data_IF_380847111475
#
_entry.id   IF_380847111475
#
_cell.length_a   1.000
_cell.length_b   1.000
_cell.length_c   1.000
_cell.angle_alpha   90.00
_cell.angle_beta   90.00
_cell.angle_gamma   90.00
#
_symmetry.space_group_name_H-M   'P 1'
#
loop_
_entity.id
_entity.type
_entity.pdbx_description
1 polymer ?
#
# COMPACT_ATOMS: atom_id res chain seq x y z
N UNK A 1 12.77 -46.08 -16.34
CA UNK A 1 13.72 -45.60 -16.27
C UNK A 1 13.84 -44.42 -17.05
N UNK A 2 14.15 -43.36 -16.26
CA UNK A 2 14.37 -42.16 -16.16
C UNK A 2 14.01 -41.03 -15.04
N UNK A 3 13.65 -41.59 -13.97
CA UNK A 3 13.53 -40.74 -12.86
C UNK A 3 14.64 -40.47 -11.70
N UNK A 4 15.32 -41.55 -11.50
CA UNK A 4 16.43 -42.47 -11.09
C UNK A 4 17.80 -41.08 -11.20
N UNK A 5 18.02 -40.92 -11.94
CA UNK A 5 19.38 -39.76 -12.38
C UNK A 5 19.56 -38.46 -12.10
N UNK A 6 18.00 -37.67 -11.59
CA UNK A 6 17.53 -36.18 -10.75
C UNK A 6 17.77 -36.11 -9.87
N UNK A 7 18.04 -37.38 -8.89
CA UNK A 7 17.83 -37.14 -7.32
C UNK A 7 19.45 -37.72 -6.75
N UNK A 8 20.18 -38.33 -7.94
CA UNK A 8 21.93 -38.35 -7.22
C UNK A 8 22.58 -36.88 -7.66
N UNK A 9 22.16 -36.11 -8.41
CA UNK A 9 22.76 -34.84 -8.74
C UNK A 9 22.53 -33.88 -7.52
N UNK A 10 21.43 -33.91 -7.25
CA UNK A 10 20.94 -32.98 -5.90
C UNK A 10 21.84 -33.36 -4.73
N UNK A 11 22.02 -34.42 -4.27
CA UNK A 11 22.63 -34.62 -3.22
C UNK A 11 24.47 -34.43 -3.52
N UNK A 12 24.65 -34.68 -4.34
CA UNK A 12 25.98 -34.33 -4.54
C UNK A 12 26.60 -32.76 -4.56
N UNK A 13 25.19 -31.76 -4.82
CA UNK A 13 25.49 -30.41 -4.83
C UNK A 13 25.50 -29.83 -3.36
N UNK A 14 24.70 -30.50 -2.33
CA UNK A 14 24.53 -30.61 -1.09
C UNK A 14 25.57 -30.76 -0.19
N UNK A 15 26.70 -31.54 -0.70
CA UNK A 15 27.72 -32.34 0.40
C UNK A 15 29.10 -30.56 0.57
N UNK A 16 28.99 -30.13 -1.21
CA UNK A 16 30.01 -29.28 -1.79
C UNK A 16 30.08 -27.82 -0.92
N UNK A 17 28.97 -27.41 -0.27
CA UNK A 17 28.56 -26.47 -0.07
C UNK A 17 28.66 -25.74 1.61
N UNK A 18 28.94 -26.68 2.52
CA UNK A 18 29.45 -27.15 3.95
C UNK A 18 30.82 -27.17 3.94
N UNK A 19 31.81 -26.82 3.24
CA UNK A 19 32.72 -27.18 3.79
C UNK A 19 33.99 -25.85 3.63
N UNK A 20 33.16 -24.68 3.34
CA UNK A 20 34.21 -23.63 3.06
C UNK A 20 33.68 -22.22 4.14
N UNK A 21 33.12 -22.36 5.05
CA UNK A 21 32.72 -21.25 6.53
C UNK A 21 33.55 -22.15 7.56
N UNK A 22 34.85 -21.91 7.74
CA UNK A 22 35.70 -22.20 9.00
C UNK A 22 37.00 -22.11 8.28
N UNK A 23 37.12 -20.37 8.35
CA UNK A 23 38.65 -20.17 8.61
C UNK A 23 38.62 -18.60 8.78
N UNK A 24 38.45 -17.72 9.52
CA UNK A 24 38.76 -16.09 9.32
C UNK A 24 38.58 -15.78 10.77
N UNK A 25 38.80 -16.05 12.38
CA UNK A 25 39.05 -15.32 13.05
C UNK A 25 39.80 -15.80 14.10
N UNK A 26 41.51 -14.84 13.67
CA UNK A 26 42.40 -14.92 14.68
C UNK A 26 43.06 -13.58 13.97
N UNK A 27 43.35 -13.22 15.44
CA UNK A 27 44.39 -12.29 15.20
C UNK A 27 44.20 -10.50 15.46
N UNK A 28 43.64 -9.91 16.61
CA UNK A 28 44.45 -8.90 16.48
C UNK A 28 44.07 -7.95 18.21
N UNK A 29 45.04 -9.05 19.18
CA UNK A 29 45.20 -8.88 20.20
C UNK A 29 46.82 -8.23 20.60
N UNK A 30 46.99 -6.84 20.33
CA UNK A 30 48.35 -6.05 20.87
C UNK A 30 48.17 -4.95 20.80
N UNK A 31 48.11 -4.51 22.19
CA UNK A 31 48.91 -3.07 22.98
C UNK A 31 48.58 -2.87 24.08
N UNK A 32 49.24 -2.71 24.92
CA UNK A 32 48.65 -2.18 26.08
C UNK A 32 50.35 -2.51 26.69
N UNK A 33 51.17 -1.75 26.48
CA UNK A 33 52.81 -1.23 27.03
C UNK A 33 52.52 -0.59 28.58
N UNK A 34 52.45 -0.92 29.72
CA UNK A 34 53.31 -0.66 30.30
C UNK A 34 54.65 0.27 30.45
N UNK A 35 54.31 1.39 31.42
CA UNK A 35 55.36 1.77 32.15
C UNK A 35 55.49 2.22 33.67
N UNK A 36 56.27 1.54 34.47
CA UNK A 36 56.35 1.59 35.94
C UNK A 36 57.45 2.16 35.82
N UNK A 37 57.66 2.72 37.54
CA UNK A 37 58.79 2.87 38.20
C UNK A 37 59.44 4.24 38.25
N UNK A 38 59.57 5.21 39.24
CA UNK A 38 60.64 4.62 40.19
C UNK A 38 60.44 6.02 41.13
N UNK A 39 60.67 5.68 42.60
CA UNK A 39 61.35 6.15 43.62
C UNK A 39 61.44 7.63 43.69
N UNK A 40 61.50 7.98 45.10
CA UNK A 40 62.38 8.85 46.19
C UNK A 40 61.78 10.12 47.04
N UNK A 41 61.52 9.47 48.11
CA UNK A 41 62.37 9.79 49.72
C UNK A 41 62.37 11.29 49.98
N UNK A 42 61.38 11.63 50.84
CA UNK A 42 62.15 12.17 52.68
C UNK A 42 61.53 13.33 53.01
N UNK A 43 60.97 13.42 54.00
CA UNK A 43 61.20 14.26 54.63
C UNK A 43 60.61 15.90 54.98
N UNK A 44 59.50 15.87 56.44
CA UNK A 44 59.42 17.33 56.67
C UNK A 44 58.30 17.53 56.80
N UNK A 45 58.48 16.94 58.74
CA UNK A 45 57.24 17.73 59.05
C UNK A 45 57.07 18.93 59.41
N UNK A 46 55.87 19.41 59.65
CA UNK A 46 55.00 20.49 60.54
C UNK A 46 53.52 20.57 60.99
N UNK A 47 53.60 20.12 61.90
CA UNK A 47 52.13 20.10 62.65
C UNK A 47 51.04 21.34 61.98
N UNK A 48 49.76 21.00 62.03
CA UNK A 48 48.30 21.76 61.92
C UNK A 48 47.45 21.32 62.44
N UNK A 49 47.10 21.51 63.69
CA UNK A 49 45.90 21.14 63.57
C UNK A 49 44.44 21.50 63.54
N UNK A 50 43.85 20.03 63.12
CA UNK A 50 42.99 20.27 62.27
C UNK A 50 41.59 19.97 63.14
N UNK A 51 40.37 21.45 63.56
CA UNK A 51 39.50 21.18 63.94
C UNK A 51 38.60 19.97 62.85
N UNK A 52 37.51 19.62 64.36
CA UNK A 52 37.04 18.67 63.18
C UNK A 52 35.71 19.09 62.35
N UNK A 53 35.70 18.58 61.24
CA UNK A 53 34.81 19.11 60.11
C UNK A 53 33.49 18.17 60.56
N UNK A 54 32.45 19.06 60.61
CA UNK A 54 31.09 18.73 61.10
C UNK A 54 30.49 17.87 60.21
N UNK A 55 31.04 16.60 59.70
CA UNK A 55 30.33 15.67 58.68
C UNK A 55 29.32 15.59 58.71
N UNK A 56 28.62 15.68 59.51
CA UNK A 56 26.79 15.91 59.46
C UNK A 56 26.16 16.80 58.89
N UNK A 57 26.92 18.08 58.94
CA UNK A 57 26.41 19.32 57.88
C UNK A 57 26.88 19.02 56.64
N UNK A 58 28.33 18.23 56.02
CA UNK A 58 28.27 17.93 54.70
C UNK A 58 27.61 17.09 54.33
N UNK A 59 27.12 15.79 54.83
CA UNK A 59 26.11 15.21 53.99
C UNK A 59 24.68 15.70 54.27
N UNK A 60 24.29 16.92 54.83
CA UNK A 60 22.68 17.05 54.72
C UNK A 60 22.92 17.84 53.65
N UNK A 61 24.07 18.81 53.40
CA UNK A 61 24.74 19.81 52.11
C UNK A 61 24.18 18.85 50.62
N UNK A 62 25.16 17.58 50.81
CA UNK A 62 24.93 16.95 49.25
C UNK A 62 23.43 16.29 49.40
N UNK A 63 22.95 16.25 50.05
CA UNK A 63 21.42 15.50 50.15
C UNK A 63 20.42 16.34 49.65
N UNK A 64 20.43 17.63 49.94
CA UNK A 64 19.89 18.82 49.45
C UNK A 64 20.28 19.09 48.30
N UNK A 65 21.38 19.42 47.77
CA UNK A 65 22.08 19.62 46.58
C UNK A 65 21.18 18.48 45.48
N UNK A 66 21.22 17.54 46.03
CA UNK A 66 20.41 16.29 45.31
C UNK A 66 19.40 15.96 44.89
N UNK A 67 18.65 16.67 45.91
CA UNK A 67 17.48 16.55 45.88
C UNK A 67 16.91 17.55 45.23
N UNK A 68 17.62 19.24 45.15
CA UNK A 68 17.42 19.99 44.11
C UNK A 68 17.80 20.02 42.68
N UNK A 69 18.83 19.06 42.15
CA UNK A 69 18.91 18.61 40.84
C UNK A 69 17.96 17.71 40.49
N UNK A 70 17.18 17.13 41.01
CA UNK A 70 16.19 15.94 41.01
C UNK A 70 15.16 16.66 40.22
N UNK A 71 14.77 17.70 41.43
CA UNK A 71 13.92 18.72 41.23
C UNK A 71 13.77 19.80 40.00
N UNK A 72 14.66 20.35 40.14
CA UNK A 72 15.41 20.78 38.58
C UNK A 72 15.54 20.05 37.42
N UNK A 73 15.77 18.94 37.03
CA UNK A 73 15.84 17.83 36.33
C UNK A 73 14.16 17.55 36.02
N UNK A 74 13.33 17.38 37.37
CA UNK A 74 11.92 16.51 37.22
C UNK A 74 11.44 17.87 36.16
N UNK A 75 11.44 19.35 36.79
CA UNK A 75 11.10 20.66 36.32
C UNK A 75 11.43 20.77 34.92
N UNK A 76 12.70 20.80 34.65
CA UNK A 76 13.15 20.90 33.32
C UNK A 76 12.22 19.45 32.04
N UNK A 77 11.95 18.74 32.74
CA UNK A 77 11.39 17.66 31.99
C UNK A 77 9.79 17.76 31.45
N UNK A 78 9.29 18.03 33.03
CA UNK A 78 7.89 18.59 32.84
C UNK A 78 8.00 19.66 31.57
N UNK A 79 8.88 20.93 31.48
CA UNK A 79 9.28 21.95 30.42
C UNK A 79 9.12 21.08 29.35
N UNK A 80 9.93 20.55 28.96
CA UNK A 80 10.33 19.73 28.00
C UNK A 80 9.10 19.19 27.78
N UNK A 81 8.23 18.34 28.39
CA UNK A 81 6.90 18.08 28.20
C UNK A 81 5.93 19.13 27.55
N UNK A 82 6.09 20.11 28.43
CA UNK A 82 5.18 20.72 27.43
C UNK A 82 5.52 22.24 26.04
N UNK A 83 6.86 21.65 26.19
CA UNK A 83 7.33 22.02 24.97
C UNK A 83 7.37 21.57 23.80
N UNK A 84 6.89 20.13 23.71
CA UNK A 84 6.56 19.79 22.38
C UNK A 84 5.13 20.83 21.76
N UNK A 85 5.69 21.09 20.57
CA UNK A 85 5.00 22.44 20.06
C UNK A 85 3.58 21.78 19.64
N UNK A 86 2.44 22.08 20.23
CA UNK A 86 0.73 21.77 19.91
C UNK A 86 1.26 22.10 18.58
N UNK A 87 1.47 20.85 17.56
CA UNK A 87 1.47 20.91 16.27
C UNK A 87 0.48 21.95 15.52
N UNK A 88 0.34 22.80 15.31
CA UNK A 88 -0.38 23.74 14.36
C UNK A 88 -1.30 22.96 13.54
N UNK A 89 -2.90 22.84 14.93
CA UNK A 89 -3.86 21.92 13.81
C UNK A 89 -4.40 23.29 12.40
N UNK A 90 -3.42 24.16 11.92
CA UNK A 90 -3.79 24.83 10.68
C UNK A 90 -3.93 23.85 9.90
N UNK A 91 -5.63 23.66 9.80
CA UNK A 91 -6.37 22.85 8.55
C UNK A 91 -5.58 21.78 7.87
N UNK A 92 -5.11 20.70 8.11
CA UNK A 92 -4.47 19.83 7.03
C UNK A 92 -6.14 20.15 6.27
N UNK A 93 -5.37 19.97 4.43
CA UNK A 93 -6.43 19.61 4.03
C UNK A 93 -6.51 18.98 4.36
N UNK A 94 -8.21 18.62 4.27
CA UNK A 94 -9.07 17.14 4.20
C UNK A 94 -8.98 16.69 3.10
N UNK A 95 -8.35 14.99 3.70
CA UNK A 95 -8.17 14.33 2.76
C UNK A 95 -9.73 13.87 1.68
N UNK A 96 -10.00 14.83 0.39
CA UNK A 96 -11.46 15.01 -0.20
C UNK A 96 -11.05 13.25 -0.90
N UNK A 97 -12.28 12.65 -0.78
CA UNK A 97 -12.31 10.96 -0.93
C UNK A 97 -12.15 11.30 -2.90
N UNK A 98 -11.42 10.94 -3.09
CA UNK A 98 -11.42 10.92 -4.68
C UNK A 98 -12.35 10.09 -4.82
N UNK A 99 -13.34 10.34 -6.00
CA UNK A 99 -14.20 9.65 -6.11
C UNK A 99 -13.87 9.48 -7.51
N UNK A 100 -12.72 9.34 -8.37
CA UNK A 100 -11.93 8.64 -9.35
C UNK A 100 -12.64 8.86 -10.63
N UNK A 101 -13.75 9.99 -10.43
CA UNK A 101 -14.03 10.25 -12.03
C UNK A 101 -13.32 10.69 -13.18
N UNK A 102 -13.68 9.82 -14.01
CA UNK A 102 -12.60 10.41 -14.73
C UNK A 102 -13.21 11.57 -15.95
N UNK A 103 -12.79 12.54 -16.11
CA UNK A 103 -13.44 13.31 -17.30
C UNK A 103 -13.76 13.06 -18.77
N UNK A 104 -15.48 13.37 -18.52
CA UNK A 104 -16.83 13.20 -19.25
C UNK A 104 -16.10 13.96 -20.69
N UNK A 105 -15.39 14.97 -20.75
CA UNK A 105 -15.27 15.55 -21.89
C UNK A 105 -13.66 15.66 -22.41
N UNK A 106 -12.82 14.43 -21.50
CA UNK A 106 -11.27 13.89 -22.24
C UNK A 106 -11.37 14.14 -23.58
N UNK A 107 -10.45 14.75 -23.98
CA UNK A 107 -9.86 14.58 -25.69
C UNK A 107 -9.31 13.29 -26.11
N UNK A 108 -9.75 12.20 -26.22
CA UNK A 108 -9.32 10.48 -26.56
C UNK A 108 -8.06 10.84 -27.76
N UNK A 109 -8.41 11.97 -28.75
CA UNK A 109 -7.53 12.26 -29.94
C UNK A 109 -6.36 13.66 -30.15
N UNK A 110 -6.26 14.02 -29.16
CA UNK A 110 -5.53 15.28 -28.48
C UNK A 110 -4.26 14.31 -29.20
N UNK A 111 -3.20 15.45 -29.53
CA UNK A 111 -1.89 15.41 -29.88
C UNK A 111 -1.29 14.93 -28.48
N UNK A 112 -0.24 13.82 -28.83
CA UNK A 112 0.51 13.30 -27.38
C UNK A 112 1.08 14.81 -26.94
N UNK A 113 1.26 14.10 -25.09
CA UNK A 113 1.34 16.07 -24.46
C UNK A 113 2.40 15.62 -23.46
N UNK A 114 2.93 16.24 -22.70
CA UNK A 114 3.58 16.05 -21.69
C UNK A 114 3.04 16.48 -20.32
N UNK A 115 2.34 15.84 -18.74
CA UNK A 115 1.88 15.52 -18.60
C UNK A 115 2.85 15.39 -16.70
N UNK A 116 2.89 16.66 -16.51
CA UNK A 116 3.70 16.71 -15.14
C UNK A 116 2.82 16.73 -13.64
N UNK A 117 3.27 15.67 -12.85
CA UNK A 117 3.15 15.45 -11.41
C UNK A 117 4.19 15.72 -10.62
N UNK A 118 3.85 16.64 -9.62
CA UNK A 118 4.88 16.88 -8.21
C UNK A 118 4.42 15.71 -7.12
N UNK A 119 4.97 15.04 -6.22
CA UNK A 119 4.44 14.04 -5.39
C UNK A 119 6.00 14.32 -4.38
N UNK A 120 5.09 14.26 -3.15
CA UNK A 120 5.83 14.44 -2.08
C UNK A 120 5.33 13.10 -1.24
N UNK A 121 6.58 12.52 -1.14
CA UNK A 121 6.22 11.31 -0.31
C UNK A 121 6.31 11.30 1.37
N UNK A 122 5.21 10.97 2.32
CA UNK A 122 5.37 11.33 3.71
C UNK A 122 5.02 10.12 4.07
N UNK A 123 5.29 9.80 6.04
CA UNK A 123 4.76 9.46 6.77
C UNK A 123 3.56 9.80 7.17
N UNK A 124 2.43 8.89 7.44
CA UNK A 124 1.26 9.29 8.10
C UNK A 124 1.06 8.80 8.86
N UNK A 125 -0.06 9.09 9.76
CA UNK A 125 -0.80 8.15 10.59
C UNK A 125 -2.07 8.57 10.05
N UNK A 126 -2.79 7.16 9.80
CA UNK A 126 -4.24 7.36 9.22
C UNK A 126 -5.24 6.48 9.50
N UNK A 127 -6.34 6.68 9.90
CA UNK A 127 -7.57 5.30 10.08
C UNK A 127 -8.74 5.41 8.90
N UNK A 128 -8.33 4.65 7.59
CA UNK A 128 -9.57 4.49 6.89
C UNK A 128 -10.63 3.77 7.03
N UNK A 129 -10.43 2.59 8.11
CA UNK A 129 -11.25 1.79 8.73
C UNK A 129 -12.11 2.26 10.42
N UNK A 130 -11.24 3.46 10.55
CA UNK A 130 -11.07 3.50 12.20
C UNK A 130 -10.25 3.34 12.94
N UNK A 131 -9.57 2.21 12.62
CA UNK A 131 -8.58 1.89 13.31
C UNK A 131 -6.82 2.68 12.62
N UNK A 132 -6.44 3.26 13.95
CA UNK A 132 -5.42 4.22 13.58
C UNK A 132 -4.16 3.49 13.16
N UNK A 133 -3.30 3.90 11.75
CA UNK A 133 -1.98 3.10 11.61
C UNK A 133 -0.99 3.87 10.98
N UNK A 134 0.06 3.35 10.84
CA UNK A 134 1.27 4.49 10.38
C UNK A 134 1.06 3.84 8.52
N UNK A 135 1.15 4.89 7.91
CA UNK A 135 0.99 4.77 6.39
C UNK A 135 2.06 5.83 5.57
N UNK A 136 2.04 5.59 4.45
CA UNK A 136 3.10 6.37 3.36
C UNK A 136 2.01 6.72 2.57
N UNK A 137 2.12 8.08 2.44
CA UNK A 137 1.08 8.74 1.55
C UNK A 137 1.63 9.43 0.75
N UNK A 138 1.21 10.11 -0.76
CA UNK A 138 1.68 10.88 -2.03
C UNK A 138 0.94 12.35 -1.54
N UNK A 139 1.44 13.52 -1.36
CA UNK A 139 0.57 14.84 -1.22
C UNK A 139 -0.13 14.66 -0.06
N UNK A 140 -0.32 13.76 1.13
CA UNK A 140 -1.11 13.65 2.15
C UNK A 140 -2.61 13.46 1.66
N UNK A 141 -2.51 12.60 0.36
CA UNK A 141 -4.26 12.01 -0.39
C UNK A 141 -3.93 10.49 0.14
N UNK A 142 -4.95 9.85 0.36
CA UNK A 142 -5.11 8.37 -0.06
C UNK A 142 -6.61 8.04 -0.21
N UNK A 143 -6.60 6.57 -1.20
CA UNK A 143 -5.70 6.50 -1.51
C UNK A 143 -4.41 7.49 -2.71
N UNK A 144 -3.73 7.15 -3.17
CA UNK A 144 -3.03 8.13 -3.71
C UNK A 144 -3.47 9.14 -5.33
N UNK A 145 -2.87 9.87 -6.14
CA UNK A 145 -3.79 10.89 -6.69
C UNK A 145 -3.65 9.59 -7.94
N UNK A 146 -4.79 10.10 -9.15
CA UNK A 146 -4.96 9.43 -9.94
C UNK A 146 -3.76 9.86 -10.96
N UNK A 147 -3.69 9.14 -12.06
CA UNK A 147 -2.67 10.14 -13.14
C UNK A 147 -3.90 9.41 -14.46
N UNK A 148 -4.38 10.49 -15.47
CA UNK A 148 -5.09 10.07 -16.23
C UNK A 148 -4.16 11.16 -17.70
N UNK A 149 -4.28 10.12 -18.69
CA UNK A 149 -3.79 9.98 -20.00
C UNK A 149 -4.12 9.68 -21.51
N UNK A 150 -3.62 10.16 -22.10
CA UNK A 150 -3.38 9.52 -23.96
C UNK A 150 -2.40 8.52 -24.02
N UNK A 151 -2.64 7.62 -24.68
CA UNK A 151 -1.45 7.10 -25.57
C UNK A 151 -0.72 7.63 -25.98
N UNK A 152 0.44 7.72 -26.28
CA UNK A 152 1.60 8.42 -27.17
C UNK A 152 1.87 9.58 -26.04
N UNK A 153 1.72 9.94 -24.62
CA UNK A 153 1.49 10.60 -23.71
C UNK A 153 2.99 10.75 -23.06
N UNK A 154 3.59 11.82 -22.78
CA UNK A 154 5.24 11.69 -21.76
C UNK A 154 4.14 11.78 -20.50
N UNK A 155 4.84 10.84 -19.81
CA UNK A 155 4.58 10.97 -17.98
C UNK A 155 5.81 11.73 -17.25
N UNK A 156 5.71 12.62 -16.40
CA UNK A 156 6.44 13.13 -15.65
C UNK A 156 6.19 13.40 -14.85
N UNK A 157 7.17 12.88 -13.50
CA UNK A 157 6.43 12.62 -12.18
C UNK A 157 7.58 13.03 -11.13
N UNK A 158 7.58 14.52 -10.68
CA UNK A 158 8.78 14.29 -9.81
C UNK A 158 8.76 14.34 -8.45
N UNK A 159 9.37 13.11 -7.94
CA UNK A 159 8.99 12.99 -6.59
C UNK A 159 10.12 13.17 -5.67
N UNK A 160 9.96 13.82 -4.21
CA UNK A 160 10.72 14.25 -3.28
C UNK A 160 10.02 13.07 -2.17
N UNK A 161 11.47 12.60 -1.75
CA UNK A 161 10.69 11.41 -0.43
C UNK A 161 11.21 12.47 0.88
N UNK A 162 10.31 12.59 1.23
CA UNK A 162 10.47 13.03 2.82
C UNK A 162 9.80 11.73 3.71
N UNK A 163 9.34 10.69 3.59
CA UNK A 163 9.29 9.66 4.57
C UNK A 163 10.85 8.83 4.85
N UNK A 164 10.86 8.47 6.50
CA UNK A 164 11.91 7.87 6.90
C UNK A 164 12.78 6.92 6.32
N UNK A 165 11.81 6.36 5.18
CA UNK A 165 12.40 4.79 4.58
C UNK A 165 12.71 5.54 3.38
N UNK A 166 13.44 4.89 2.41
CA UNK A 166 14.03 5.13 0.71
C UNK A 166 12.20 4.23 0.60
N UNK A 167 12.53 4.86 -1.06
CA UNK A 167 11.33 4.23 -1.65
C UNK A 167 11.14 4.37 -3.01
N UNK A 168 10.26 3.93 -3.92
CA UNK A 168 10.44 3.79 -5.34
C UNK A 168 9.17 3.71 -5.89
N UNK A 169 8.77 3.95 -7.01
CA UNK A 169 7.55 3.99 -7.74
C UNK A 169 7.28 2.67 -8.74
N UNK A 170 6.70 2.07 -8.98
CA UNK A 170 6.37 0.93 -9.96
C UNK A 170 5.25 1.54 -10.50
N UNK A 171 5.37 1.57 -12.05
CA UNK A 171 4.10 2.03 -13.21
C UNK A 171 3.39 0.18 -13.53
N UNK A 172 2.78 0.12 -12.44
CA UNK A 172 1.97 -1.53 -13.18
C UNK A 172 1.40 -1.43 -13.72
N UNK A 173 1.87 -2.69 -14.97
CA UNK A 173 1.25 -2.78 -16.48
C UNK A 173 1.91 -1.74 -17.28
N UNK A 174 2.44 -0.66 -17.01
CA UNK A 174 3.64 0.08 -18.28
C UNK A 174 4.37 -1.16 -18.76
N UNK A 175 4.36 -0.70 -20.24
CA UNK A 175 5.55 -1.43 -21.10
C UNK A 175 7.06 -0.87 -20.96
N UNK A 176 7.20 0.21 -20.29
CA UNK A 176 8.31 0.87 -20.20
C UNK A 176 9.17 0.67 -21.52
N UNK A 177 8.89 0.85 -23.09
CA UNK A 177 8.75 0.48 -24.31
C UNK A 177 10.10 1.70 -24.31
N UNK A 178 11.38 1.92 -24.17
CA UNK A 178 12.64 2.76 -24.85
C UNK A 178 12.91 3.16 -22.87
N UNK A 179 12.23 2.90 -22.25
CA UNK A 179 12.57 3.10 -20.56
C UNK A 179 12.73 2.29 -19.84
N UNK A 180 13.08 1.31 -19.48
CA UNK A 180 12.92 -0.03 -18.56
C UNK A 180 13.79 0.79 -17.28
N UNK A 181 14.57 1.41 -17.20
CA UNK A 181 14.76 2.05 -16.38
C UNK A 181 14.32 3.39 -15.49
N UNK A 182 12.89 3.32 -15.77
CA UNK A 182 11.99 4.17 -15.31
C UNK A 182 10.80 3.18 -14.85
N UNK A 183 10.89 1.93 -14.97
CA UNK A 183 10.22 0.97 -14.34
C UNK A 183 9.78 1.07 -12.77
N UNK A 184 11.11 2.14 -12.10
CA UNK A 184 10.90 1.82 -10.36
C UNK A 184 10.99 0.50 -9.56
N UNK A 185 11.21 -0.58 -10.21
CA UNK A 185 11.30 -1.73 -9.44
C UNK A 185 13.44 -1.82 -8.53
N UNK A 186 12.91 -1.75 -7.51
CA UNK A 186 14.04 -1.14 -6.73
C UNK A 186 15.37 -2.91 -6.78
N UNK A 187 16.09 -2.61 -6.88
CA UNK A 187 17.27 -3.78 -7.02
C UNK A 187 17.66 -4.02 -8.49
N UNK A 188 16.54 -3.66 -9.56
CA UNK A 188 16.41 -4.59 -11.17
C UNK A 188 16.20 -3.33 -11.72
N UNK A 189 15.65 -2.54 -11.52
CA UNK A 189 16.09 -1.10 -12.58
C UNK A 189 16.70 0.04 -11.89
N UNK A 190 16.30 0.11 -11.03
CA UNK A 190 16.66 1.23 -10.66
C UNK A 190 17.68 0.89 -8.58
N UNK A 191 17.88 2.04 -8.38
CA UNK A 191 18.18 2.28 -6.72
C UNK A 191 17.05 3.06 -6.02
N UNK A 192 16.98 2.59 -4.72
CA UNK A 192 15.86 3.42 -4.41
C UNK A 192 15.92 4.75 -3.83
N UNK A 193 14.87 5.50 -4.00
CA UNK A 193 14.92 7.31 -3.30
C UNK A 193 15.31 7.22 -2.17
N UNK A 194 16.33 7.58 -1.48
CA UNK A 194 16.60 7.47 -0.50
C UNK A 194 15.73 8.84 0.34
N UNK A 195 15.49 8.48 1.82
CA UNK A 195 14.98 10.12 2.68
C UNK A 195 15.51 11.07 2.21
N UNK A 196 15.17 11.94 2.21
CA UNK A 196 15.20 13.93 1.34
C UNK A 196 15.88 14.07 0.19
N UNK A 197 15.64 12.98 -0.50
CA UNK A 197 16.51 12.84 -2.03
C UNK A 197 15.22 13.05 -3.07
N UNK A 198 15.71 13.12 -3.95
CA UNK A 198 14.24 13.47 -5.42
C UNK A 198 14.90 12.49 -6.50
N UNK A 199 13.95 11.80 -7.38
CA UNK A 199 13.83 11.57 -8.30
C UNK A 199 12.75 11.63 -9.40
N UNK A 200 13.18 11.47 -10.59
CA UNK A 200 11.94 12.25 -11.54
C UNK A 200 11.87 11.02 -12.54
N UNK A 201 10.85 10.36 -12.55
CA UNK A 201 10.34 9.10 -13.38
C UNK A 201 9.58 10.24 -14.98
N UNK A 202 10.06 9.75 -16.06
CA UNK A 202 10.03 10.40 -17.53
C UNK A 202 9.70 9.11 -18.49
N UNK A 203 8.43 9.06 -19.04
CA UNK A 203 8.45 8.06 -19.54
C UNK A 203 7.43 8.00 -20.65
N UNK A 204 7.37 7.76 -22.08
CA UNK A 204 6.21 7.93 -22.73
C UNK A 204 5.09 6.47 -22.93
N UNK A 205 4.03 6.89 -22.98
CA UNK A 205 2.85 5.73 -23.29
C UNK A 205 2.54 5.11 -24.83
N UNK A 206 3.84 4.14 -25.08
CA UNK A 206 3.64 3.70 -26.48
C UNK A 206 2.77 2.08 -26.45
N UNK A 207 1.54 2.24 -27.94
CA UNK A 207 1.34 1.08 -27.59
C UNK A 207 0.02 0.44 -26.54
N UNK A 208 -0.05 0.86 -25.81
CA UNK A 208 -0.50 0.75 -24.69
C UNK A 208 -2.22 1.27 -24.23
N UNK A 209 -3.48 1.01 -24.27
CA UNK A 209 -3.79 1.96 -23.39
C UNK A 209 -5.06 1.01 -22.50
N UNK A 210 -5.78 1.53 -21.86
CA UNK A 210 -6.46 0.90 -20.66
C UNK A 210 -5.91 1.44 -19.10
N UNK A 211 -6.91 0.03 -17.76
CA UNK A 211 -6.83 0.41 -16.62
C UNK A 211 -5.68 -0.15 -16.06
N UNK A 212 -4.52 0.78 -15.50
CA UNK A 212 -3.37 0.56 -14.86
C UNK A 212 -3.40 1.07 -13.25
N UNK A 213 -2.51 0.93 -12.02
CA UNK A 213 -2.57 1.28 -11.47
C UNK A 213 -0.40 1.75 -11.21
N UNK A 214 -0.34 2.87 -10.27
CA UNK A 214 1.53 2.81 -9.68
C UNK A 214 1.29 2.55 -8.42
N UNK A 215 2.54 2.62 -7.62
CA UNK A 215 2.79 1.63 -6.18
C UNK A 215 3.79 1.81 -5.49
N UNK A 216 4.26 2.07 -4.82
CA UNK A 216 5.86 1.59 -4.05
C UNK A 216 6.06 0.21 -4.45
N UNK A 217 7.96 0.52 -4.92
CA UNK A 217 8.01 -1.30 -4.88
C UNK A 217 9.44 -0.89 -4.41
N UNK A 218 9.67 -0.56 -2.49
CA UNK A 218 10.34 -0.46 -2.08
C UNK A 218 9.99 -1.13 -0.93
N UNK A 219 10.48 -2.44 -0.58
CA UNK A 219 9.36 -3.59 -0.02
C UNK A 219 8.31 -3.79 -0.35
N UNK A 220 7.64 -3.88 0.87
CA UNK A 220 5.75 -3.74 0.96
C UNK A 220 5.07 -2.58 0.56
N UNK A 221 5.56 -1.35 0.46
CA UNK A 221 5.34 0.19 0.61
C UNK A 221 3.95 -0.05 -0.15
N UNK A 222 3.58 -0.81 -0.93
CA UNK A 222 2.13 -0.81 -1.74
C UNK A 222 0.84 -0.96 -0.33
N UNK A 223 0.91 -1.89 0.67
CA UNK A 223 0.25 -2.55 1.52
C UNK A 223 0.05 -1.45 2.74
N UNK A 224 1.19 -0.57 2.56
CA UNK A 224 1.14 0.76 3.43
C UNK A 224 0.53 2.17 3.05
N UNK A 225 -0.05 1.91 1.89
CA UNK A 225 -1.22 3.09 1.38
C UNK A 225 -0.23 3.90 0.39
N UNK A 226 1.14 3.49 -0.39
CA UNK A 226 1.91 4.04 -1.23
C UNK A 226 1.12 3.05 -3.12
N UNK A 227 0.09 3.74 -3.26
CA UNK A 227 -0.36 3.29 -4.71
C UNK A 227 -1.54 4.34 -5.07
N UNK A 228 -2.05 4.24 -6.14
CA UNK A 228 -3.26 4.95 -6.49
C UNK A 228 -3.34 4.61 -8.01
N UNK A 229 -4.59 5.25 -8.95
CA UNK A 229 -5.29 4.68 -10.06
C UNK A 229 -4.15 5.67 -11.21
N UNK A 230 -3.84 4.55 -12.11
CA UNK A 230 -3.66 5.20 -13.70
C UNK A 230 -4.19 4.63 -14.87
N UNK A 231 -4.94 5.63 -15.23
CA UNK A 231 -5.72 5.49 -16.80
C UNK A 231 -5.13 5.86 -18.33
N UNK A 232 -5.04 5.35 -19.04
CA UNK A 232 -4.38 5.30 -20.01
C UNK A 232 -5.56 5.13 -21.41
N UNK A 233 -6.28 6.25 -22.03
CA UNK A 233 -7.26 6.12 -22.87
C UNK A 233 -6.43 6.06 -24.69
N UNK A 234 -6.99 5.68 -25.36
CA UNK A 234 -6.72 4.68 -26.46
C UNK A 234 -7.80 5.51 -27.38
N UNK A 235 -6.91 6.28 -28.65
CA UNK A 235 -8.10 7.06 -29.48
C UNK A 235 -9.40 6.20 -30.07
N UNK A 236 -9.44 4.86 -29.78
CA UNK A 236 -10.70 3.79 -30.50
C UNK A 236 -11.07 3.36 -29.28
N UNK A 237 -10.70 3.92 -28.11
CA UNK A 237 -11.27 3.48 -26.34
C UNK A 237 -12.80 2.74 -26.86
N UNK A 238 -13.87 4.30 -26.86
CA UNK A 238 -15.13 4.08 -27.46
C UNK A 238 -15.71 2.89 -27.95
N UNK A 239 -15.04 2.65 -29.03
CA UNK A 239 -15.76 1.94 -30.17
C UNK A 239 -14.86 0.32 -29.32
N UNK A 240 -13.62 0.14 -28.82
CA UNK A 240 -13.18 -1.05 -28.54
C UNK A 240 -14.37 -1.76 -27.81
N UNK A 241 -14.57 -0.62 -26.58
CA UNK A 241 -15.74 -1.35 -25.57
C UNK A 241 -17.02 -1.67 -25.90
N UNK A 242 -17.62 -1.55 -26.96
CA UNK A 242 -18.55 -2.27 -28.15
C UNK A 242 -20.11 -1.74 -26.97
N UNK A 243 -19.90 -1.63 -25.90
CA UNK A 243 -21.26 -0.67 -24.99
C UNK A 243 -20.53 0.54 -24.82
N UNK A 244 -21.38 1.33 -25.02
CA UNK A 244 -21.38 3.02 -25.18
C UNK A 244 -21.80 3.08 -23.43
N UNK A 245 -21.08 3.80 -23.46
CA UNK A 245 -20.85 4.81 -21.83
C UNK A 245 -21.04 6.48 -21.45
N UNK A 246 -21.89 6.83 -20.52
CA UNK A 246 -21.71 7.95 -19.68
C UNK A 246 -21.07 8.50 -19.24
N UNK A 247 -20.53 7.80 -18.25
CA UNK A 247 -19.55 7.94 -17.27
C UNK A 247 -18.25 6.96 -16.82
N UNK A 248 -17.35 7.43 -16.62
CA UNK A 248 -15.92 6.74 -16.31
C UNK A 248 -15.54 6.79 -14.45
N UNK A 249 -15.24 5.93 -13.87
CA UNK A 249 -14.84 5.91 -13.03
C UNK A 249 -13.75 4.71 -12.33
N UNK A 250 -12.54 5.09 -11.92
CA UNK A 250 -12.01 4.22 -10.92
C UNK A 250 -12.34 3.37 -9.60
N UNK A 251 -12.19 2.34 -9.14
CA UNK A 251 -13.00 1.75 -8.05
C UNK A 251 -11.83 1.21 -7.17
N UNK A 252 -11.47 1.18 -6.39
CA UNK A 252 -9.76 0.50 -5.88
C UNK A 252 -10.08 -0.34 -4.90
N UNK A 253 -10.10 -1.74 -4.99
CA UNK A 253 -9.98 -2.71 -3.40
C UNK A 253 -8.61 -2.59 -3.08
N UNK A 254 -8.63 -2.60 -2.03
CA UNK A 254 -7.56 -3.32 -1.30
C UNK A 254 -7.93 -3.81 0.05
N UNK A 255 -6.89 -5.37 0.16
CA UNK A 255 -6.70 -5.89 1.60
C UNK A 255 -6.52 -4.81 2.57
N UNK A 256 -6.38 -4.50 3.79
CA UNK A 256 -6.42 -3.47 4.87
C UNK A 256 -5.29 -4.34 6.28
N UNK A 257 -4.51 -3.68 6.36
CA UNK A 257 -3.35 -4.15 7.80
C UNK A 257 -3.36 -3.15 8.57
N UNK A 258 -3.45 -3.24 9.96
CA UNK A 258 -3.14 -2.34 11.12
C UNK A 258 -1.67 -2.76 11.59
N UNK A 259 -0.84 -2.90 10.96
CA UNK A 259 0.44 -3.31 10.67
C UNK A 259 1.03 -3.08 9.50
N UNK A 260 2.50 -2.29 10.16
CA UNK A 260 3.29 -2.01 8.67
C UNK A 260 3.77 -3.23 8.43
N UNK A 261 3.67 -3.03 6.82
CA UNK A 261 4.17 -4.33 6.10
C UNK A 261 5.32 -4.85 6.57
N UNK A 262 6.57 -3.88 6.82
CA UNK A 262 7.97 -4.45 7.15
C UNK A 262 7.78 -5.12 8.57
N UNK A 263 7.17 -4.76 9.88
CA UNK A 263 6.90 -5.50 11.12
C UNK A 263 6.33 -6.98 10.35
N UNK A 264 4.93 -7.18 9.44
CA UNK A 264 4.59 -8.50 9.06
C UNK A 264 5.13 -9.41 8.28
N UNK A 265 6.48 -8.90 7.56
CA UNK A 265 7.20 -9.20 6.85
C UNK A 265 8.31 -9.78 7.66
N UNK A 266 8.78 -9.22 9.03
CA UNK A 266 9.54 -9.55 10.01
C UNK A 266 9.07 -11.12 10.92
N UNK A 267 7.81 -11.25 11.14
CA UNK A 267 6.79 -12.10 11.59
C UNK A 267 7.03 -13.55 10.45
N UNK A 268 6.62 -12.80 9.31
CA UNK A 268 6.59 -14.12 8.28
C UNK A 268 7.70 -14.83 7.94
N UNK A 269 8.89 -14.14 8.25
CA UNK A 269 10.29 -14.54 7.80
C UNK A 269 10.80 -15.08 9.50
N UNK A 270 10.44 -15.61 10.42
CA UNK A 270 11.08 -16.01 11.71
C UNK A 270 10.68 -17.48 11.39
N UNK A 271 11.59 -18.25 11.56
CA UNK A 271 11.72 -19.78 12.21
C UNK A 271 10.13 -20.24 12.30
N UNK A 272 9.61 -21.43 11.71
CA UNK A 272 8.21 -21.99 11.94
C UNK A 272 7.24 -21.09 11.57
N UNK A 273 7.89 -19.91 10.59
CA UNK A 273 5.99 -19.11 10.68
C UNK A 273 6.29 -19.16 8.51
N UNK A 274 6.84 -20.02 8.06
CA UNK A 274 7.16 -20.41 6.83
C UNK A 274 5.27 -20.98 6.34
N UNK A 275 5.15 -20.20 4.92
CA UNK A 275 3.60 -20.69 4.50
C UNK A 275 2.95 -20.53 5.50
N UNK A 276 3.32 -19.04 6.29
CA UNK A 276 1.77 -18.53 7.28
C UNK A 276 1.55 -17.35 6.82
N UNK A 277 1.18 -16.70 5.60
CA UNK A 277 1.24 -15.48 4.88
C UNK A 277 0.09 -14.22 5.85
N UNK A 278 0.74 -13.21 6.52
CA UNK A 278 -0.28 -12.53 7.21
C UNK A 278 -1.54 -11.95 6.52
N UNK A 279 -2.75 -12.69 7.40
CA UNK A 279 -4.38 -12.35 7.02
C UNK A 279 -4.70 -10.36 7.43
N UNK A 280 -5.25 -10.47 6.24
CA UNK A 280 -5.52 -8.74 6.55
C UNK A 280 -6.80 -8.67 7.43
N UNK A 281 -6.79 -7.42 8.15
CA UNK A 281 -7.87 -7.65 9.33
C UNK A 281 -9.15 -6.82 8.27
N UNK A 282 -9.48 -6.25 7.72
CA UNK A 282 -10.52 -5.92 6.65
C UNK A 282 -9.96 -5.49 5.38
N UNK A 283 -10.68 -5.15 4.36
CA UNK A 283 -11.05 -3.96 3.15
C UNK A 283 -11.43 -3.01 3.02
N UNK A 284 -10.77 -2.75 2.34
CA UNK A 284 -11.14 -1.09 1.82
C UNK A 284 -11.66 -1.10 0.21
N UNK A 285 -12.54 -0.22 0.52
CA UNK A 285 -13.08 0.61 -1.40
C UNK A 285 -12.76 1.86 -1.15
N UNK A 286 -12.06 2.22 -2.19
CA UNK A 286 -11.38 3.86 -2.46
C UNK A 286 -11.24 4.31 -1.34
N UNK A 287 -10.16 3.39 -0.70
CA UNK A 287 -9.88 3.86 0.97
C UNK A 287 -10.69 3.81 1.86
N UNK A 288 -11.57 3.61 1.91
CA UNK A 288 -13.00 3.31 2.88
C UNK A 288 -13.31 2.30 3.48
N UNK A 289 -13.62 2.27 4.66
CA UNK A 289 -14.50 1.11 5.18
C UNK A 289 -14.85 1.74 6.95
N UNK A 290 -15.58 0.42 7.62
CA UNK A 290 -15.71 1.26 9.19
C UNK A 290 -15.67 -0.24 9.58
N UNK A 291 -15.26 -0.17 10.87
CA UNK A 291 -14.78 -1.21 11.76
C UNK A 291 -15.55 -0.60 13.32
N UNK A 292 -15.69 -1.91 13.98
CA UNK A 292 -15.94 -1.76 15.27
C UNK A 292 -14.66 -1.51 16.19
N UNK A 293 -14.32 -0.37 17.13
CA UNK A 293 -13.40 -0.07 17.76
C UNK A 293 -13.70 -1.11 19.11
N UNK A 294 -14.32 -1.94 19.33
CA UNK A 294 -14.70 -2.77 20.53
C UNK A 294 -13.95 -3.59 19.81
N UNK A 295 -13.67 -4.16 18.75
CA UNK A 295 -13.19 -5.26 18.16
C UNK A 295 -11.09 -5.15 18.56
N UNK A 296 -10.66 -3.92 18.81
CA UNK A 296 -9.58 -3.86 19.27
C UNK A 296 -9.17 -2.80 20.21
N UNK A 297 -9.51 -3.28 21.50
CA UNK A 297 -9.38 -2.32 22.61
C UNK A 297 -8.15 -1.62 22.86
N UNK A 298 -7.07 -2.25 22.34
CA UNK A 298 -5.25 -2.03 23.04
C UNK A 298 -5.10 -0.99 21.64
N UNK A 299 -5.68 -0.74 20.95
CA UNK A 299 -5.48 -0.06 19.60
C UNK A 299 -6.46 1.48 19.55
N UNK A 300 -5.82 2.72 19.35
CA UNK A 300 -6.65 4.01 19.02
C UNK A 300 -7.38 3.82 17.88
N UNK A 301 -8.77 4.18 18.15
CA UNK A 301 -9.76 3.92 17.23
C UNK A 301 -10.58 5.17 17.37
N UNK A 302 -11.32 5.46 16.30
CA UNK A 302 -11.92 6.87 16.19
C UNK A 302 -12.73 6.68 14.62
N UNK A 303 -14.23 6.38 14.69
CA UNK A 303 -14.78 6.43 13.55
C UNK A 303 -15.93 7.93 13.28
N UNK A 304 -15.52 8.67 13.96
CA UNK A 304 -16.45 9.98 13.74
C UNK A 304 -15.21 10.87 12.45
N UNK A 305 -14.20 10.47 12.28
CA UNK A 305 -13.49 11.08 11.22
C UNK A 305 -14.15 11.35 9.64
N UNK A 306 -13.72 11.87 9.01
CA UNK A 306 -14.10 11.83 7.72
C UNK A 306 -13.37 10.79 6.65
N UNK A 307 -12.26 10.31 7.23
CA UNK A 307 -11.79 8.84 6.44
C UNK A 307 -12.46 7.93 6.87
N UNK A 308 -13.19 7.77 8.03
CA UNK A 308 -14.16 6.14 7.97
C UNK A 308 -15.44 6.61 6.98
N UNK A 309 -15.71 5.47 6.89
CA UNK A 309 -17.26 5.43 6.56
C UNK A 309 -17.30 4.40 5.15
N UNK A 310 -18.25 4.16 4.83
CA UNK A 310 -18.36 3.55 2.99
C UNK A 310 -18.22 4.83 2.09
N UNK A 311 -17.42 4.04 1.03
CA UNK A 311 -17.23 4.56 0.16
C UNK A 311 -18.87 4.65 -0.74
N UNK A 312 -19.15 6.16 -1.67
CA UNK A 312 -20.19 6.62 -2.10
C UNK A 312 -20.29 6.58 -3.45
N UNK A 313 -20.77 5.57 -4.35
CA UNK A 313 -20.76 6.23 -5.76
C UNK A 313 -22.24 6.62 -6.31
N UNK A 314 -22.13 8.07 -6.80
CA UNK A 314 -23.21 8.56 -7.64
C UNK A 314 -23.32 8.34 -9.21
N UNK A 315 -24.26 7.14 -9.26
CA UNK A 315 -24.82 7.41 -10.99
C UNK A 315 -25.76 8.36 -11.21
N UNK A 316 -25.62 8.64 -12.72
CA UNK A 316 -27.45 8.99 -13.06
C UNK A 316 -27.77 7.73 -13.60
N UNK A 317 -29.41 7.88 -13.69
CA UNK A 317 -30.36 6.97 -13.67
C UNK A 317 -30.69 6.66 -15.18
N UNK A 318 -30.63 5.77 -15.62
CA UNK A 318 -31.08 5.48 -17.02
C UNK A 318 -30.05 5.67 -17.91
N UNK A 319 -28.52 5.39 -17.42
CA UNK A 319 -27.34 5.62 -18.22
C UNK A 319 -26.22 4.19 -17.97
N UNK A 320 -25.69 4.52 -18.58
CA UNK A 320 -24.56 3.14 -18.87
C UNK A 320 -23.55 3.71 -17.96
N UNK A 321 -22.66 2.80 -17.01
CA UNK A 321 -21.82 3.86 -16.29
C UNK A 321 -20.59 2.93 -16.19
N UNK A 322 -19.60 3.51 -17.05
CA UNK A 322 -17.65 1.91 -16.46
C UNK A 322 -17.43 2.12 -15.61
N UNK A 323 -17.29 1.20 -14.62
CA UNK A 323 -16.48 1.19 -13.29
C UNK A 323 -15.09 0.00 -13.60
N UNK A 324 -14.08 1.28 -13.29
CA UNK A 324 -12.97 -0.23 -13.64
C UNK A 324 -12.26 -0.46 -12.37
N UNK A 325 -12.50 -1.57 -11.81
CA UNK A 325 -12.14 -2.12 -10.90
C UNK A 325 -10.44 -2.28 -10.65
N UNK A 326 -9.77 -2.12 -9.60
CA UNK A 326 -8.36 -2.03 -9.45
C UNK A 326 -7.78 -2.84 -8.04
N UNK A 327 -7.95 -4.31 -8.23
CA UNK A 327 -7.29 -5.13 -7.11
C UNK A 327 -6.00 -3.94 -6.21
N UNK A 328 -5.59 -3.15 -5.82
CA UNK A 328 -4.26 -2.73 -5.14
C UNK A 328 -4.01 -3.38 -3.63
N UNK A 329 -4.62 -4.44 -3.73
CA UNK A 329 -4.13 -5.56 -2.30
C UNK A 329 -3.19 -5.89 -2.49
N UNK A 330 -2.19 -6.44 -1.22
CA UNK A 330 -1.42 -7.66 -1.48
C UNK A 330 -1.44 -9.27 -1.62
N UNK A 331 -2.50 -9.65 -1.13
CA UNK A 331 -3.01 -10.71 -0.32
C UNK A 331 -4.19 -11.32 -1.08
N UNK A 332 -5.15 -10.37 -0.70
CA UNK A 332 -6.51 -11.03 -0.96
C UNK A 332 -7.45 -11.01 -2.37
N UNK A 333 -7.83 -11.95 -2.48
CA UNK A 333 -8.46 -11.97 -3.67
C UNK A 333 -9.84 -11.66 -2.98
N UNK A 334 -10.56 -10.82 -4.15
CA UNK A 334 -12.20 -10.21 -3.76
C UNK A 334 -13.01 -10.85 -4.86
N UNK A 335 -13.94 -11.05 -4.61
CA UNK A 335 -15.29 -11.38 -5.07
C UNK A 335 -16.08 -9.76 -5.22
N UNK A 336 -16.14 -9.80 -6.26
CA UNK A 336 -17.17 -7.89 -6.30
C UNK A 336 -18.21 -8.29 -6.81
N UNK A 337 -19.36 -7.70 -6.23
CA UNK A 337 -20.58 -7.89 -7.46
C UNK A 337 -21.62 -5.80 -7.24
N UNK A 338 -22.33 -5.90 -7.71
CA UNK A 338 -23.56 -4.50 -7.19
C UNK A 338 -24.54 -4.95 -6.99
N UNK A 339 -25.51 -4.95 -6.03
CA UNK A 339 -26.51 -5.55 -6.12
C UNK A 339 -27.57 -5.39 -7.37
N UNK A 340 -28.54 -6.63 -7.21
CA UNK A 340 -29.06 -6.23 -8.77
C UNK A 340 -29.00 -5.58 -10.12
N UNK A 341 -27.65 -5.51 -10.40
CA UNK A 341 -26.90 -5.26 -11.44
C UNK A 341 -25.67 -6.04 -12.21
N UNK A 342 -26.08 -6.35 -13.25
CA UNK A 342 -25.01 -7.33 -13.94
C UNK A 342 -24.07 -6.64 -14.20
N UNK A 343 -22.83 -6.82 -14.30
CA UNK A 343 -21.30 -6.72 -14.69
C UNK A 343 -20.80 -6.78 -16.15
N UNK A 344 -21.46 -6.10 -17.24
CA UNK A 344 -20.67 -6.49 -18.11
C UNK A 344 -19.11 -6.00 -18.77
N UNK A 345 -18.33 -7.05 -18.37
CA UNK A 345 -16.88 -7.26 -18.44
C UNK A 345 -16.16 -6.76 -19.89
N UNK A 346 -15.90 -5.28 -19.83
CA UNK A 346 -15.16 -5.07 -21.26
C UNK A 346 -13.67 -4.95 -21.50
N UNK A 347 -12.92 -4.75 -20.54
CA UNK A 347 -11.79 -4.52 -20.34
C UNK A 347 -11.02 -5.48 -19.30
N UNK A 348 -9.73 -6.44 -19.47
CA UNK A 348 -9.15 -6.77 -18.24
C UNK A 348 -7.28 -6.61 -19.15
N UNK A 349 -7.27 -6.54 -17.61
CA UNK A 349 -5.62 -5.77 -17.60
C UNK A 349 -5.46 -4.98 -18.74
N UNK A 350 -6.30 -3.89 -19.28
CA UNK A 350 -5.31 -3.35 -20.51
C UNK A 350 -5.78 -3.68 -21.70
N UNK A 351 -6.64 -4.65 -21.73
CA UNK A 351 -6.95 -5.61 -23.23
C UNK A 351 -8.60 -5.50 -22.92
N UNK A 352 -9.11 -5.08 -24.44
CA UNK A 352 -10.36 -4.50 -24.83
C UNK A 352 -10.91 -5.75 -24.89
N UNK A 353 -11.97 -6.59 -24.37
CA UNK A 353 -12.36 -8.07 -24.30
C UNK A 353 -14.28 -7.51 -25.04
N UNK A 354 -14.70 -8.92 -25.98
CA UNK A 354 -16.09 -8.88 -26.07
C UNK A 354 -16.85 -9.21 -24.86
N UNK A 355 -17.71 -8.29 -24.95
CA UNK A 355 -18.72 -7.92 -23.65
C UNK A 355 -19.31 -9.28 -23.39
N UNK A 356 -18.72 -9.75 -21.94
CA UNK A 356 -19.47 -10.72 -20.81
C UNK A 356 -20.16 -10.38 -19.87
N UNK A 357 -21.18 -10.86 -19.66
CA UNK A 357 -22.42 -10.13 -18.64
C UNK A 357 -21.88 -11.12 -16.98
N UNK A 358 -21.45 -10.74 -15.77
CA UNK A 358 -21.32 -11.48 -14.95
C UNK A 358 -22.43 -10.98 -13.47
N UNK A 359 -22.48 -11.85 -12.32
CA UNK A 359 -23.13 -11.12 -11.37
C UNK A 359 -22.18 -11.29 -10.37
N UNK A 360 -20.71 -11.67 -10.31
CA UNK A 360 -19.96 -11.32 -9.41
C UNK A 360 -18.43 -11.98 -10.68
N UNK A 361 -17.78 -10.58 -10.18
CA UNK A 361 -16.45 -11.06 -10.35
C UNK A 361 -15.02 -11.42 -9.37
N UNK A 362 -14.32 -12.45 -9.18
CA UNK A 362 -12.99 -12.47 -8.95
C UNK A 362 -12.18 -11.75 -9.40
N UNK A 363 -11.47 -11.13 -8.73
CA UNK A 363 -10.24 -9.90 -8.87
C UNK A 363 -9.34 -10.28 -7.76
N UNK A 364 -8.52 -11.27 -8.71
CA UNK A 364 -6.84 -11.17 -7.49
C UNK A 364 -6.23 -9.83 -7.50
N UNK A 365 -5.35 -9.87 -6.59
CA UNK A 365 -4.01 -8.86 -6.35
C UNK A 365 -3.43 -8.49 -7.56
N UNK A 366 -3.23 -7.16 -7.71
CA UNK A 366 -2.79 -6.48 -9.43
C UNK A 366 -3.88 -6.47 -10.74
N UNK A 367 -4.63 -7.59 -10.36
CA UNK A 367 -5.86 -7.47 -11.50
C UNK A 367 -6.82 -6.34 -11.69
N UNK A 368 -7.17 -5.75 -12.98
CA UNK A 368 -7.83 -4.58 -12.81
C UNK A 368 -9.07 -5.29 -14.06
N UNK A 369 -10.15 -5.04 -13.93
CA UNK A 369 -11.71 -5.12 -14.88
C UNK A 369 -12.05 -4.41 -14.73
N UNK A 370 -12.48 -3.59 -15.85
CA UNK A 370 -13.52 -2.74 -16.43
C UNK A 370 -14.98 -3.37 -17.20
N UNK A 371 -16.04 -2.86 -16.19
CA UNK A 371 -17.44 -3.40 -16.51
C UNK A 371 -18.40 -2.32 -16.72
N UNK A 372 -19.48 -2.34 -18.07
CA UNK A 372 -20.39 -1.55 -17.72
C UNK A 372 -21.26 -1.95 -17.28
N UNK A 373 -22.18 -1.03 -16.90
CA UNK A 373 -23.20 -1.32 -15.56
C UNK A 373 -24.31 -0.39 -15.83
N UNK A 374 -25.85 -0.88 -16.05
CA UNK A 374 -26.74 -0.33 -16.48
C UNK A 374 -27.46 0.59 -15.63
N UNK A 375 -27.79 1.45 -15.10
CA UNK A 375 -28.48 2.30 -13.99
C UNK A 375 -29.69 2.10 -14.24
N UNK A 376 -30.56 1.53 -14.72
CA UNK A 376 -31.83 1.14 -14.49
C UNK A 376 -32.85 0.21 -14.09
N UNK A 377 -32.55 -0.39 -12.92
CA UNK A 377 -32.86 -0.78 -11.70
C UNK A 377 -33.58 -0.12 -10.95
N UNK A 378 -35.13 -0.20 -10.67
CA UNK A 378 -36.55 0.76 -10.37
C UNK A 378 -36.37 0.07 -8.79
N UNK A 379 -36.33 -1.10 -8.31
CA UNK A 379 -36.33 -1.76 -7.17
C UNK A 379 -36.05 -0.53 -6.01
N UNK A 380 -35.11 0.10 -6.06
CA UNK A 380 -34.47 0.91 -4.80
C UNK A 380 -33.75 2.25 -5.37
N UNK A 381 -33.06 3.30 -4.60
CA UNK A 381 -32.37 4.36 -5.03
C UNK A 381 -31.36 3.65 -4.79
N UNK A 382 -31.05 2.98 -3.77
CA UNK A 382 -29.56 3.11 -2.98
C UNK A 382 -29.22 1.32 -3.54
N UNK A 383 -28.13 0.90 -3.39
CA UNK A 383 -27.49 -0.15 -3.80
C UNK A 383 -26.06 -0.64 -3.06
N UNK A 384 -26.02 -1.87 -2.72
CA UNK A 384 -24.92 -2.32 -2.13
C UNK A 384 -23.67 -2.97 -3.01
N UNK A 385 -22.19 -2.14 -3.33
CA UNK A 385 -21.44 -2.57 -3.79
C UNK A 385 -20.80 -3.55 -3.26
N UNK A 386 -20.36 -4.79 -3.14
CA UNK A 386 -19.84 -5.85 -2.21
C UNK A 386 -18.34 -5.63 -2.55
N UNK A 387 -17.59 -6.06 -1.88
CA UNK A 387 -16.00 -6.72 -2.20
C UNK A 387 -16.10 -7.71 -0.79
N UNK A 388 -15.75 -9.28 -1.51
CA UNK A 388 -15.95 -10.18 -0.83
C UNK A 388 -14.55 -10.82 -0.72
N UNK A 389 -13.56 -10.69 0.47
CA UNK A 389 -12.70 -11.68 0.21
C UNK A 389 -12.89 -13.46 -0.03
N UNK A 390 -12.29 -13.73 -0.78
CA UNK A 390 -11.84 -15.69 -0.50
C UNK A 390 -11.27 -15.92 0.62
N UNK A 391 -11.99 -16.32 1.76
CA UNK A 391 -11.22 -16.57 2.68
C UNK A 391 -10.76 -17.95 2.98
N UNK A 392 -10.97 -19.13 1.85
CA UNK A 392 -10.29 -20.06 1.69
C UNK A 392 -8.89 -20.30 1.24
N UNK A 393 -8.43 -19.08 0.97
CA UNK A 393 -7.00 -18.67 0.55
C UNK A 393 -6.18 -18.56 1.48
N UNK A 394 -6.96 -18.30 3.16
CA UNK A 394 -6.50 -17.89 4.13
C UNK A 394 -5.84 -19.39 5.38
N UNK A 395 -4.43 -18.57 5.33
CA UNK A 395 -4.17 -19.84 6.48
C UNK A 395 -4.60 -19.08 8.36
N UNK A 396 -5.36 -19.96 8.89
CA UNK A 396 -5.76 -19.15 10.25
C UNK A 396 -6.32 -17.64 10.07
N UNK A 397 -7.33 -17.50 9.35
CA UNK A 397 -7.85 -15.97 9.89
C UNK A 397 -8.37 -15.33 11.39
N UNK A 398 -7.78 -14.65 11.57
CA UNK A 398 -7.95 -14.15 12.85
C UNK A 398 -9.76 -13.96 12.83
N UNK A 399 -10.30 -14.21 14.57
CA UNK A 399 -11.80 -14.36 14.29
C UNK A 399 -12.31 -12.96 14.55
N UNK A 400 -11.36 -11.76 14.11
CA UNK A 400 -11.33 -10.44 14.08
C UNK A 400 -11.78 -9.77 12.81
N UNK A 401 -11.05 -10.97 11.83
CA UNK A 401 -11.85 -10.61 9.86
C UNK A 401 -12.99 -10.39 10.21
N UNK A 402 -12.62 -9.03 9.43
CA UNK A 402 -13.68 -8.58 8.44
C UNK A 402 -13.60 -8.83 7.02
N UNK A 403 -14.11 -10.10 6.24
CA UNK A 403 -13.89 -10.64 5.06
C UNK A 403 -14.74 -9.32 4.12
N UNK A 404 -16.05 -9.01 4.69
CA UNK A 404 -16.77 -8.19 3.76
C UNK A 404 -16.56 -6.58 4.04
N UNK A 405 -16.53 -5.57 2.84
CA UNK A 405 -16.29 -4.57 2.82
C UNK A 405 -17.54 -3.96 1.77
N UNK A 406 -18.07 -2.78 2.22
CA UNK A 406 -19.28 -2.42 1.43
C UNK A 406 -19.24 -1.07 0.91
N UNK A 407 -19.41 -0.59 -0.22
CA UNK A 407 -20.20 1.27 -0.31
C UNK A 407 -21.08 1.13 -1.04
N UNK A 408 -21.66 2.16 -0.66
CA UNK A 408 -23.35 2.94 -1.23
C UNK A 408 -23.13 3.22 -2.56
N UNK A 409 -23.53 2.40 -3.75
CA UNK A 409 -23.96 2.92 -5.11
C UNK A 409 -25.44 3.76 -4.74
N UNK A 410 -25.74 4.78 -5.20
CA UNK A 410 -26.63 5.64 -5.14
C UNK A 410 -27.21 6.40 -6.42
N UNK A 411 -28.39 6.11 -6.88
CA UNK A 411 -29.06 6.97 -8.09
C UNK A 411 -28.87 8.54 -7.79
N UNK A 412 -28.44 9.35 -8.80
CA UNK A 412 -27.90 10.78 -8.28
C UNK A 412 -29.36 11.66 -8.15
N UNK A 413 -30.73 11.08 -8.69
CA UNK A 413 -32.14 11.53 -8.42
C UNK A 413 -32.96 10.58 -7.11
N UNK A 414 -32.10 10.00 -6.68
CA UNK A 414 -33.02 9.08 -5.71
C UNK A 414 -32.32 9.55 -4.20
N UNK A 415 -33.32 8.96 -3.06
CA UNK A 415 -32.71 9.23 -1.93
C UNK A 415 -31.81 8.97 -1.32
N UNK A 416 -30.87 9.82 -0.37
CA UNK A 416 -29.74 9.31 0.13
C UNK A 416 -30.07 8.10 1.46
N UNK A 417 -29.39 7.14 1.64
CA UNK A 417 -29.48 6.28 2.85
C UNK A 417 -28.80 5.03 2.89
N UNK A 418 -28.81 4.09 3.61
CA UNK A 418 -28.53 2.59 3.85
C UNK A 418 -29.08 1.65 2.98
N UNK A 419 -28.33 0.96 1.91
CA UNK A 419 -28.99 0.21 1.03
C UNK A 419 -29.98 -1.28 1.60
N UNK A 420 -30.86 -1.17 0.43
CA UNK A 420 -31.74 -2.35 1.10
C UNK A 420 -32.12 -3.49 0.28
N UNK A 421 -30.88 -3.25 -0.66
CA UNK A 421 -30.97 -4.14 -1.70
C UNK A 421 -30.43 -5.57 -1.59
N UNK A 422 -30.93 -6.58 -2.09
CA UNK A 422 -30.85 -7.88 -1.70
C UNK A 422 -29.43 -8.55 -2.66
N UNK A 423 -28.62 -9.25 -1.73
CA UNK A 423 -27.12 -10.05 -2.64
C UNK A 423 -28.13 -10.89 -3.89
N UNK A 424 -27.00 -11.25 -4.77
CA UNK A 424 -27.64 -12.80 -5.28
C UNK A 424 -27.44 -13.73 -5.03
N UNK A 425 -28.81 -14.75 -5.24
CA UNK A 425 -29.12 -15.88 -4.66
C UNK A 425 -28.00 -16.96 -5.05
N UNK A 426 -27.03 -16.93 -6.18
CA UNK A 426 -26.29 -17.70 -5.96
C UNK A 426 -24.86 -17.33 -4.97
N UNK A 427 -24.76 -19.05 -4.14
CA UNK A 427 -23.90 -18.64 -3.17
C UNK A 427 -22.60 -18.41 -3.59
N UNK A 428 -21.97 -17.77 -2.89
CA UNK A 428 -20.23 -16.68 -3.22
C UNK A 428 -19.55 -18.38 -3.30
N UNK A 429 -19.05 -18.84 -4.44
CA UNK A 429 -17.53 -19.43 -4.44
C UNK A 429 -16.71 -19.31 -3.19
N UNK A 430 -16.18 -19.73 -2.60
CA UNK A 430 -15.04 -19.83 -1.73
C UNK A 430 -13.92 -20.33 -2.35
N UNK A 431 -13.95 -20.68 -3.44
CA UNK A 431 -13.21 -21.99 -4.11
C UNK A 431 -11.49 -20.46 -3.95
N UNK A 432 -10.11 -20.89 -3.83
CA UNK A 432 -9.08 -20.51 -3.91
C UNK A 432 -8.70 -20.80 -4.97
N UNK A 433 -9.20 -20.18 -6.11
CA UNK A 433 -8.91 -19.80 -7.56
C UNK A 433 -9.47 -18.67 -8.42
N UNK A 434 -8.71 -18.53 -9.32
CA UNK A 434 -8.58 -16.99 -10.49
C UNK A 434 -10.21 -17.59 -11.24
N UNK A 435 -11.17 -16.88 -11.76
CA UNK A 435 -12.27 -16.54 -12.27
C UNK A 435 -11.85 -17.37 -13.60
N UNK A 436 -12.94 -17.73 -14.46
CA UNK A 436 -12.78 -18.41 -15.67
C UNK A 436 -12.40 -17.75 -16.58
N UNK A 437 -11.05 -16.99 -17.12
CA UNK A 437 -11.32 -16.34 -18.47
C UNK A 437 -11.63 -16.60 -19.57
N UNK A 438 -12.14 -18.07 -20.57
CA UNK A 438 -11.76 -18.68 -21.86
C UNK A 438 -12.82 -17.90 -22.35
N UNK A 439 -13.75 -17.55 -21.29
CA UNK A 439 -14.75 -16.31 -21.90
C UNK A 439 -14.55 -14.99 -22.72
N UNK A 440 -13.69 -14.25 -21.66
CA UNK A 440 -13.23 -13.04 -21.91
C UNK A 440 -12.15 -12.92 -23.46
N UNK A 441 -12.92 -13.21 -24.51
CA UNK A 441 -12.13 -12.82 -25.87
C UNK A 441 -11.52 -11.48 -26.23
N UNK A 442 -10.22 -11.20 -26.51
CA UNK A 442 -9.71 -10.09 -26.73
C UNK A 442 -10.72 -9.88 -27.67
N UNK A 443 -10.93 -8.21 -28.14
CA UNK A 443 -11.70 -7.55 -29.11
C UNK A 443 -10.38 -7.55 -30.43
N UNK A 444 -9.65 -7.17 -30.42
CA UNK A 444 -8.42 -7.79 -31.06
C UNK A 444 -7.14 -8.69 -31.14
N UNK A 445 -7.46 -9.52 -31.74
CA UNK A 445 -6.27 -10.95 -31.73
C UNK A 445 -4.94 -10.37 -32.02
N UNK A 446 -4.00 -10.83 -30.84
CA UNK A 446 -2.78 -10.65 -30.71
C UNK A 446 -2.04 -12.12 -31.24
N UNK A 447 -1.34 -12.63 -32.31
CA UNK A 447 -0.90 -13.79 -32.35
C UNK A 447 0.76 -13.84 -31.56
N UNK A 448 0.83 -14.56 -30.70
CA UNK A 448 2.11 -14.96 -30.12
C UNK A 448 3.39 -15.26 -31.23
N UNK A 449 4.55 -14.87 -31.42
CA UNK A 449 5.58 -15.24 -32.63
C UNK A 449 5.86 -16.89 -32.92
N UNK A 450 5.74 -17.07 -33.95
CA UNK A 450 5.72 -18.56 -34.21
C UNK A 450 7.36 -19.29 -34.07
N UNK A 451 8.28 -17.79 -33.76
CA UNK A 451 9.94 -18.27 -33.31
C UNK A 451 10.24 -17.42 -32.12
N UNK A 452 10.40 -17.98 -31.03
CA UNK A 452 10.96 -17.10 -30.32
C UNK A 452 12.08 -16.77 -29.94
N UNK A 453 12.03 -15.77 -29.79
CA UNK A 453 13.95 -14.97 -29.95
C UNK A 453 15.14 -15.70 -28.82
N UNK A 454 14.60 -16.25 -27.84
CA UNK A 454 15.54 -17.14 -26.61
C UNK A 454 14.00 -18.20 -26.40
N UNK A 455 15.03 -19.49 -26.22
CA UNK A 455 14.30 -20.43 -25.06
C UNK A 455 15.23 -20.76 -24.14
#
# INVERSE_FOLDING_TARGET
>A
MRQSSIEDEAHELSEKSSLDIESSAADDDHKRGLLDESTGSQEGGTGSQTRPRNRKAFIWWTICLAATAVCLAAALWTLMRKAEPEGDHTSRPEITSNDYVLDSKWNYTAPPQRREYKWTIQDHTHNPDGIYRPMILVNNQYPGPLIEANEGDTIVVHVQNLATNATAIHWHGIYQIGTPHMDGTVGVTQCPIAPDRSFTYEFTLIGQSGTYWWHGHQGLQSSDGLHGPLVVHGREEKTLQQIPYDTDRVVLLSDHYHDLSSALLWQYLMPDMENAEPVPESGLINGKNIRSCDDYPDRRCDNTTANVGRAKIVLERNKHHRLRFVNVGAFAEFSVQLDEHELAVTEVDGTDVTPVKYHRLNISPAQRYSVIISSNVTSADTFWLRARMITNCFTDPPKTLQSDTFAVVRYADGEDGEPKSNDWEEQLAQDCKDMNTTELVPVETQSASSEPDAV
#
